data_IF_665818711219
#
_entry.id   IF_665818711219
#
_cell.length_a   1.000
_cell.length_b   1.000
_cell.length_c   1.000
_cell.angle_alpha   90.00
_cell.angle_beta   90.00
_cell.angle_gamma   90.00
#
_symmetry.space_group_name_H-M   'P 1'
#
loop_
_entity.id
_entity.type
_entity.pdbx_description
1 polymer ?
#
# COMPACT_ATOMS: atom_id res chain seq x y z
N UNK A 1 61.59 -23.25 15.84
CA UNK A 1 60.88 -22.60 15.10
C UNK A 1 59.74 -23.57 14.38
N UNK A 2 59.29 -23.93 14.90
CA UNK A 2 58.19 -25.60 14.14
C UNK A 2 57.24 -24.86 14.58
N UNK A 3 56.85 -24.06 15.95
CA UNK A 3 55.72 -23.81 16.81
C UNK A 3 55.21 -22.61 16.37
N UNK A 4 55.40 -21.52 16.17
CA UNK A 4 55.49 -20.00 15.62
C UNK A 4 54.65 -20.29 14.03
N UNK A 5 55.19 -20.75 13.20
CA UNK A 5 54.40 -21.12 11.83
C UNK A 5 53.24 -21.76 11.97
N UNK A 6 53.05 -22.74 12.68
CA UNK A 6 51.39 -23.51 12.93
C UNK A 6 50.21 -22.38 13.72
N UNK A 7 50.89 -21.60 14.67
CA UNK A 7 50.04 -20.26 15.01
C UNK A 7 49.66 -19.51 14.06
N UNK A 8 50.72 -19.00 13.17
CA UNK A 8 50.40 -18.10 12.30
C UNK A 8 49.25 -18.76 10.80
N UNK A 9 49.86 -19.84 10.83
CA UNK A 9 48.69 -20.37 9.91
C UNK A 9 47.17 -20.63 10.36
N UNK A 10 47.09 -21.16 11.61
CA UNK A 10 45.80 -21.09 12.00
C UNK A 10 44.79 -20.04 12.73
N UNK A 11 46.00 -18.69 12.42
CA UNK A 11 45.65 -17.46 12.55
C UNK A 11 44.89 -16.89 11.24
N UNK A 12 45.66 -17.34 10.29
CA UNK A 12 45.26 -17.29 9.18
C UNK A 12 43.95 -17.95 8.34
N UNK A 13 43.97 -18.97 8.71
CA UNK A 13 42.81 -19.99 8.43
C UNK A 13 41.48 -19.29 9.28
N UNK A 14 41.55 -18.64 10.76
CA UNK A 14 40.73 -18.31 11.57
C UNK A 14 39.93 -17.09 10.75
N UNK A 15 41.11 -16.00 10.12
CA UNK A 15 40.95 -14.91 9.59
C UNK A 15 39.15 -15.24 8.15
N UNK A 16 40.39 -16.35 7.41
CA UNK A 16 39.10 -16.79 6.41
C UNK A 16 38.13 -16.70 6.60
N UNK A 17 37.45 -17.64 7.46
CA UNK A 17 36.71 -18.51 7.84
C UNK A 17 35.35 -17.22 8.73
N UNK A 18 35.77 -16.30 9.39
CA UNK A 18 35.59 -14.87 9.72
C UNK A 18 34.69 -13.94 8.42
N UNK A 19 35.92 -13.91 7.61
CA UNK A 19 35.36 -13.08 6.44
C UNK A 19 34.37 -13.66 5.47
N UNK A 20 34.37 -15.39 5.20
CA UNK A 20 33.94 -15.66 4.74
C UNK A 20 32.21 -15.71 5.46
N UNK A 21 32.49 -16.29 6.46
CA UNK A 21 30.96 -16.31 7.71
C UNK A 21 30.35 -14.73 7.54
N UNK A 22 30.86 -13.68 7.41
CA UNK A 22 30.44 -12.37 7.87
C UNK A 22 30.13 -11.95 6.08
N UNK A 23 30.58 -12.12 4.89
CA UNK A 23 30.21 -12.17 3.79
C UNK A 23 28.71 -13.42 3.21
N UNK A 24 29.14 -14.20 4.05
CA UNK A 24 27.83 -14.86 3.57
C UNK A 24 26.19 -14.71 4.94
N UNK A 25 26.65 -13.73 5.84
CA UNK A 25 25.79 -13.31 6.26
C UNK A 25 25.17 -11.83 6.16
N UNK A 26 25.79 -11.19 5.02
CA UNK A 26 25.52 -10.03 4.29
C UNK A 26 24.77 -10.49 2.89
N UNK A 27 24.87 -11.85 2.53
CA UNK A 27 23.98 -12.12 1.34
C UNK A 27 22.44 -12.29 1.53
N UNK A 28 21.86 -11.96 3.04
CA UNK A 28 20.42 -12.51 3.08
C UNK A 28 19.60 -11.51 3.80
N UNK A 29 19.74 -9.88 3.71
CA UNK A 29 18.98 -9.00 3.64
C UNK A 29 18.17 -9.03 2.56
N UNK A 30 17.06 -9.78 2.58
CA UNK A 30 15.93 -9.85 1.48
C UNK A 30 14.99 -8.29 1.75
N UNK A 31 15.20 -7.57 1.21
CA UNK A 31 14.03 -6.35 1.66
C UNK A 31 12.52 -7.33 1.39
N UNK A 32 12.19 -7.33 2.93
CA UNK A 32 10.72 -7.42 2.96
C UNK A 32 9.77 -6.53 2.59
N UNK A 33 9.34 -6.38 1.07
CA UNK A 33 8.17 -5.44 0.84
C UNK A 33 6.77 -5.82 1.34
N UNK A 34 6.54 -4.77 2.17
CA UNK A 34 4.76 -4.75 2.78
C UNK A 34 4.22 -4.98 2.09
N UNK A 35 3.33 -6.12 2.21
CA UNK A 35 1.90 -6.48 0.64
C UNK A 35 0.92 -6.15 1.64
N UNK A 36 0.00 -6.01 0.91
CA UNK A 36 -1.62 -5.66 1.98
C UNK A 36 -2.12 -7.36 2.91
N UNK A 37 -2.11 -6.98 3.48
CA UNK A 37 -2.50 -8.42 4.25
C UNK A 37 -3.85 -9.17 3.67
N UNK A 38 -3.84 -10.27 4.44
CA UNK A 38 -5.49 -11.08 4.43
C UNK A 38 -6.53 -10.84 5.04
N UNK A 39 -6.89 -9.45 4.48
CA UNK A 39 -8.11 -9.44 5.34
C UNK A 39 -9.40 -9.35 4.45
N UNK A 40 -10.42 -9.72 5.11
CA UNK A 40 -11.61 -10.45 4.45
C UNK A 40 -12.80 -8.87 4.10
N UNK A 41 -12.77 -8.33 2.94
CA UNK A 41 -13.45 -7.11 2.91
C UNK A 41 -14.92 -7.31 2.13
N UNK A 42 -16.30 -6.24 2.46
CA UNK A 42 -17.51 -7.06 1.48
C UNK A 42 -17.35 -5.52 0.33
N UNK A 43 -17.19 -5.83 -0.94
CA UNK A 43 -17.90 -5.21 -2.06
C UNK A 43 -18.68 -3.72 -1.88
N UNK A 44 -19.00 -2.98 -2.05
CA UNK A 44 -20.72 -2.48 -2.15
C UNK A 44 -21.73 -2.91 -2.42
N UNK A 45 -21.59 -3.95 -3.47
CA UNK A 45 -22.13 -4.55 -4.11
C UNK A 45 -22.49 -6.39 -3.28
N UNK A 46 -21.42 -6.54 -2.17
CA UNK A 46 -22.25 -7.44 -1.06
C UNK A 46 -20.93 -8.77 -1.33
N UNK A 47 -20.27 -8.92 -2.74
CA UNK A 47 -19.40 -9.47 -2.61
C UNK A 47 -18.10 -9.92 -1.71
N UNK A 48 -17.67 -10.70 -1.67
CA UNK A 48 -16.55 -10.64 -0.55
C UNK A 48 -15.44 -10.91 -1.50
N UNK A 49 -14.07 -10.35 -1.39
CA UNK A 49 -12.85 -9.92 -1.52
C UNK A 49 -11.95 -10.02 -0.43
N UNK A 50 -10.83 -10.91 -0.59
CA UNK A 50 -9.56 -11.28 0.07
C UNK A 50 -8.29 -9.90 -0.10
N UNK A 51 -7.91 -8.81 0.56
CA UNK A 51 -7.30 -7.27 0.13
C UNK A 51 -5.99 -7.91 -0.38
N UNK A 52 -5.28 -8.98 0.27
CA UNK A 52 -4.28 -10.08 -0.20
C UNK A 52 -3.96 -10.03 -1.43
N UNK A 53 -5.37 -10.20 -2.21
CA UNK A 53 -5.52 -10.68 -3.76
C UNK A 53 -6.16 -9.36 -4.67
N UNK A 54 -5.85 -8.04 -3.96
CA UNK A 54 -6.52 -6.93 -4.80
C UNK A 54 -5.13 -6.74 -5.61
N UNK A 55 -5.51 -5.76 -7.12
CA UNK A 55 -4.14 -6.53 -7.83
C UNK A 55 -5.23 -5.35 -9.10
N UNK A 56 -4.18 -5.09 -9.81
CA UNK A 56 -4.22 -3.94 -11.26
C UNK A 56 -3.87 -4.65 -12.25
N UNK A 57 -3.65 -5.98 -12.68
CA UNK A 57 -3.27 -6.42 -13.90
C UNK A 57 -1.71 -5.99 -14.22
N UNK A 58 -1.07 -6.00 -12.72
CA UNK A 58 0.26 -5.69 -13.03
C UNK A 58 0.98 -4.09 -13.20
N UNK A 59 -0.38 -3.41 -12.93
CA UNK A 59 -0.33 -1.72 -12.65
C UNK A 59 -0.41 -1.26 -11.30
N UNK A 60 0.38 -0.05 -10.95
CA UNK A 60 -0.32 0.44 -9.92
C UNK A 60 -1.30 0.75 -9.33
N UNK A 61 -1.93 0.43 -8.03
CA UNK A 61 -3.13 0.99 -7.63
C UNK A 61 -2.89 1.55 -6.34
N UNK A 62 -4.06 2.37 -6.04
CA UNK A 62 -4.13 2.86 -4.69
C UNK A 62 -5.31 2.11 -4.08
N UNK A 63 -4.91 2.59 -2.66
CA UNK A 63 -6.13 1.85 -1.39
C UNK A 63 -6.14 3.44 -0.50
N UNK A 64 -7.76 3.87 -0.99
CA UNK A 64 -7.83 5.19 -0.18
C UNK A 64 -8.99 4.69 0.83
N UNK A 65 -8.87 5.47 2.47
CA UNK A 65 -9.61 5.34 3.41
C UNK A 65 -10.44 6.46 3.65
N UNK A 66 -11.61 6.13 3.50
CA UNK A 66 -12.63 7.16 3.96
C UNK A 66 -13.75 6.69 4.77
N UNK A 67 -14.30 7.21 4.97
CA UNK A 67 -16.00 7.35 5.60
C UNK A 67 -16.73 8.63 5.19
N UNK A 68 -18.14 8.49 5.50
CA UNK A 68 -19.22 9.13 4.68
C UNK A 68 -19.25 10.42 5.77
N UNK A 69 -19.15 10.49 6.67
CA UNK A 69 -18.99 11.59 7.52
C UNK A 69 -17.10 12.52 7.49
N UNK A 70 -16.55 11.69 7.00
CA UNK A 70 -15.21 12.44 7.43
C UNK A 70 -14.94 13.02 5.71
N UNK A 71 -15.33 14.45 6.08
CA UNK A 71 -15.14 15.63 5.45
C UNK A 71 -14.05 15.99 4.46
N UNK A 72 -12.05 16.07 4.90
CA UNK A 72 -11.38 15.73 4.24
C UNK A 72 -11.48 15.09 3.32
N UNK A 73 -11.96 13.57 3.73
CA UNK A 73 -11.67 12.20 2.53
C UNK A 73 -12.86 12.59 1.36
N UNK A 74 -13.95 12.89 2.03
CA UNK A 74 -14.93 13.38 0.74
C UNK A 74 -14.24 14.70 -0.61
N UNK A 75 -13.68 15.22 0.21
CA UNK A 75 -12.93 16.66 -0.57
C UNK A 75 -11.68 15.82 -1.41
N UNK A 76 -10.70 14.93 -0.60
CA UNK A 76 -9.63 13.86 -1.78
C UNK A 76 -10.17 13.27 -2.23
N UNK A 77 -11.44 12.18 -2.01
CA UNK A 77 -11.69 11.26 -3.34
C UNK A 77 -12.50 12.26 -4.27
N UNK A 78 -13.02 13.60 -4.09
CA UNK A 78 -13.83 14.09 -5.42
C UNK A 78 -12.99 14.87 -5.92
N UNK A 79 -11.65 15.37 -5.77
CA UNK A 79 -10.99 15.94 -6.25
C UNK A 79 -10.09 14.70 -6.89
N UNK A 80 -9.71 13.68 -6.85
CA UNK A 80 -9.10 12.88 -7.42
C UNK A 80 -10.07 12.63 -8.58
N UNK A 81 -11.86 12.15 -8.61
CA UNK A 81 -12.69 12.43 -9.70
C UNK A 81 -12.87 13.04 -10.89
N UNK A 82 -12.66 14.79 -10.28
CA UNK A 82 -12.30 15.28 -11.52
C UNK A 82 -10.95 14.74 -12.44
N UNK A 83 -9.72 14.19 -12.10
CA UNK A 83 -8.82 13.94 -12.84
C UNK A 83 -8.69 12.30 -13.18
N UNK A 84 -9.45 11.45 -12.52
CA UNK A 84 -9.61 9.97 -12.38
C UNK A 84 -9.48 9.17 -13.90
N UNK A 85 -9.91 9.74 -14.77
CA UNK A 85 -9.92 9.76 -16.22
C UNK A 85 -8.74 9.53 -17.12
N UNK A 86 -8.17 10.84 -16.85
CA UNK A 86 -6.85 11.03 -17.02
C UNK A 86 -5.85 10.64 -16.24
N UNK A 87 -5.91 10.15 -15.22
CA UNK A 87 -4.51 9.12 -14.23
C UNK A 87 -4.67 7.89 -14.95
N UNK A 88 -6.12 7.13 -15.31
CA UNK A 88 -6.07 6.06 -16.27
C UNK A 88 -5.61 5.52 -17.48
N UNK A 89 -6.05 7.17 -18.07
CA UNK A 89 -5.23 7.15 -19.65
C UNK A 89 -4.13 6.92 -19.62
N UNK A 90 -3.60 7.72 -18.49
CA UNK A 90 -1.93 7.98 -18.65
C UNK A 90 -1.28 7.10 -17.84
N UNK A 91 -1.71 6.16 -16.99
CA UNK A 91 -0.65 5.32 -15.61
C UNK A 91 -1.97 4.06 -16.12
N UNK A 92 -3.23 4.17 -16.42
CA UNK A 92 -3.92 3.06 -15.60
C UNK A 92 -4.07 2.24 -14.10
N UNK A 93 -3.58 3.48 -13.41
CA UNK A 93 -4.00 3.42 -11.91
C UNK A 93 -5.21 3.04 -12.00
N UNK A 94 -5.71 2.03 -11.16
CA UNK A 94 -6.91 2.03 -10.41
C UNK A 94 -7.22 2.21 -8.40
N UNK A 95 -8.47 2.83 -8.14
CA UNK A 95 -8.32 3.01 -7.15
C UNK A 95 -9.65 1.99 -6.49
N UNK A 96 -8.94 1.67 -5.29
CA UNK A 96 -9.57 1.01 -4.14
C UNK A 96 -10.35 1.82 -2.33
N UNK A 97 -11.42 2.62 -2.96
CA UNK A 97 -11.95 3.13 -1.97
C UNK A 97 -12.48 2.22 -0.97
N UNK A 98 -11.59 3.00 0.13
CA UNK A 98 -12.25 1.30 1.63
C UNK A 98 -12.82 2.57 2.52
N UNK A 99 -13.93 1.92 2.79
CA UNK A 99 -14.99 3.06 4.19
C UNK A 99 -14.62 2.09 5.41
N UNK A 100 -14.47 3.29 6.66
CA UNK A 100 -14.16 2.70 7.45
C UNK A 100 -15.64 2.73 8.18
N UNK A 101 -17.20 3.20 7.49
CA UNK A 101 -18.02 3.60 7.99
C UNK A 101 -18.34 1.76 8.36
N UNK A 102 -18.88 2.28 10.43
CA UNK A 102 -19.43 1.19 10.97
C UNK A 102 -21.03 0.13 10.34
N UNK A 103 -21.21 -0.82 10.69
CA UNK A 103 -22.50 -1.36 10.67
C UNK A 103 -23.24 -0.82 10.40
N UNK A 104 -24.02 0.44 11.22
CA UNK A 104 -25.58 0.67 10.94
C UNK A 104 -25.21 2.49 10.52
N UNK A 105 -23.87 2.41 9.69
CA UNK A 105 -23.85 3.95 8.45
C UNK A 105 -23.52 3.41 7.34
N UNK A 106 -23.38 2.10 7.23
CA UNK A 106 -22.91 1.05 5.71
C UNK A 106 -23.94 1.79 4.69
N UNK A 107 -25.22 1.58 5.18
CA UNK A 107 -26.19 2.25 4.21
C UNK A 107 -26.11 3.56 3.39
N UNK A 108 -25.48 4.44 3.93
CA UNK A 108 -24.87 5.35 3.48
C UNK A 108 -23.56 5.59 2.42
N UNK A 109 -23.15 4.71 2.39
CA UNK A 109 -21.78 4.93 1.50
C UNK A 109 -22.21 4.57 -0.08
N UNK A 110 -23.11 3.84 -0.11
CA UNK A 110 -23.74 3.92 -1.73
C UNK A 110 -23.93 4.76 -2.13
N UNK A 111 -25.41 5.73 -1.44
CA UNK A 111 -25.63 6.71 -1.96
C UNK A 111 -24.61 8.22 -2.07
N UNK A 112 -23.70 7.98 -1.15
CA UNK A 112 -22.57 8.82 -1.24
C UNK A 112 -21.91 8.63 -2.30
N UNK A 113 -21.63 7.83 -2.92
CA UNK A 113 -20.84 6.89 -3.99
C UNK A 113 -21.68 7.32 -5.45
N UNK A 114 -22.62 7.05 -5.17
CA UNK A 114 -23.55 7.46 -6.45
C UNK A 114 -24.02 8.88 -6.73
N UNK A 115 -23.76 9.99 -5.61
CA UNK A 115 -23.83 11.09 -5.34
C UNK A 115 -22.42 12.09 -5.95
N UNK A 116 -21.63 11.56 -5.60
CA UNK A 116 -20.28 12.07 -6.22
C UNK A 116 -20.03 11.64 -8.00
N UNK A 117 -20.90 10.17 -7.99
CA UNK A 117 -20.33 9.78 -9.30
C UNK A 117 -18.85 9.19 -9.53
N UNK A 118 -18.25 8.89 -8.39
CA UNK A 118 -16.89 8.12 -7.94
C UNK A 118 -17.15 6.86 -8.57
N UNK A 119 -16.34 6.50 -9.59
CA UNK A 119 -15.48 5.54 -10.41
C UNK A 119 -14.69 4.06 -9.51
N UNK A 120 -14.70 4.47 -8.58
CA UNK A 120 -13.91 3.53 -7.57
C UNK A 120 -14.44 2.39 -7.38
N UNK A 121 -13.63 1.23 -7.35
CA UNK A 121 -13.65 0.25 -6.69
C UNK A 121 -14.06 0.33 -4.98
N UNK A 122 -15.40 0.18 -4.19
CA UNK A 122 -15.39 0.61 -3.54
C UNK A 122 -15.90 -0.54 -2.20
N UNK A 123 -14.61 -0.90 -1.00
CA UNK A 123 -14.93 -2.15 -0.06
C UNK A 123 -15.35 -1.24 0.95
N UNK A 124 -15.87 -2.41 2.00
CA UNK A 124 -16.37 -1.70 3.15
C UNK A 124 -15.45 -2.58 4.34
N UNK A 125 -15.24 -1.69 5.42
CA UNK A 125 -14.19 -1.98 6.50
C UNK A 125 -14.62 -1.93 7.68
N UNK A 126 -16.43 -2.14 8.05
CA UNK A 126 -16.96 -1.82 9.46
C UNK A 126 -16.24 -1.61 10.25
N UNK A 127 -15.01 -2.53 10.74
CA UNK A 127 -14.38 -2.97 11.84
C UNK A 127 -13.27 -2.41 11.66
N UNK A 128 -12.40 -1.17 10.69
CA UNK A 128 -11.20 -0.77 10.50
C UNK A 128 -10.19 -1.61 10.57
N UNK A 129 -10.40 -3.42 10.28
CA UNK A 129 -9.34 -4.06 10.14
C UNK A 129 -8.38 -4.04 9.16
N UNK A 130 -8.53 -3.61 7.73
CA UNK A 130 -7.40 -3.32 7.16
C UNK A 130 -6.74 -2.12 7.66
N UNK A 131 -7.35 -1.01 7.85
CA UNK A 131 -6.85 0.06 8.30
C UNK A 131 -5.74 -0.14 9.43
N UNK A 132 -6.55 -0.37 10.38
CA UNK A 132 -5.25 -1.11 11.18
C UNK A 132 -4.12 -2.01 10.91
N UNK A 133 -4.26 -2.50 10.03
CA UNK A 133 -3.61 -3.79 10.35
C UNK A 133 -2.10 -2.94 9.26
N UNK A 134 -2.18 -2.05 8.24
CA UNK A 134 -1.88 -0.96 7.66
C UNK A 134 -1.45 0.02 8.31
N UNK A 135 -1.77 0.01 9.67
CA UNK A 135 -1.05 1.14 10.44
C UNK A 135 -1.97 2.28 10.11
N UNK A 136 -2.94 2.09 9.58
CA UNK A 136 -3.94 3.61 9.80
C UNK A 136 -3.81 3.82 11.27
N UNK A 137 -3.93 5.18 11.89
CA UNK A 137 -4.60 5.63 13.01
C UNK A 137 -5.77 6.95 12.97
N UNK A 138 -5.92 7.36 11.51
CA UNK A 138 -6.80 8.14 11.09
C UNK A 138 -6.96 8.14 9.21
N UNK A 139 -8.17 9.13 9.22
CA UNK A 139 -8.79 9.06 7.97
C UNK A 139 -8.42 10.52 7.49
N UNK A 140 -8.63 11.08 6.15
CA UNK A 140 -7.86 10.19 5.22
C UNK A 140 -6.46 9.14 5.35
N UNK A 141 -6.37 7.85 4.90
CA UNK A 141 -5.20 7.67 5.08
C UNK A 141 -5.32 6.49 3.51
N UNK A 142 -3.83 7.12 2.52
CA UNK A 142 -4.01 6.71 1.29
C UNK A 142 -2.41 5.55 1.18
N UNK A 143 -2.64 4.46 0.93
CA UNK A 143 -1.43 3.71 0.15
C UNK A 143 -1.35 3.26 -1.00
N UNK A 144 -0.04 3.60 -1.55
CA UNK A 144 0.02 3.44 -3.08
C UNK A 144 0.96 2.44 -3.28
N UNK A 145 -0.17 0.94 -3.83
CA UNK A 145 0.59 -0.42 -4.46
C UNK A 145 1.33 0.00 -5.76
N UNK A 146 2.65 -0.91 -5.60
CA UNK A 146 3.15 -1.15 -7.09
C UNK A 146 2.32 -2.42 -7.74
N UNK A 147 2.78 -2.80 -9.54
CA UNK A 147 2.08 -3.77 -9.85
C UNK A 147 2.25 -5.27 -9.12
N UNK A 148 3.26 -5.12 -8.54
CA UNK A 148 3.82 -6.70 -7.69
C UNK A 148 3.25 -6.48 -6.32
N UNK A 149 2.62 -6.11 -5.70
CA UNK A 149 1.09 -5.97 -4.98
C UNK A 149 2.16 -5.77 -3.17
N UNK A 150 3.39 -4.83 -4.02
CA UNK A 150 4.24 -4.36 -2.69
C UNK A 150 3.72 -2.95 -2.06
N UNK A 151 3.68 -2.29 -1.42
CA UNK A 151 3.47 -1.22 -0.53
C UNK A 151 4.50 -0.30 -0.59
N UNK A 152 4.76 1.10 -1.66
CA UNK A 152 5.66 1.86 -1.42
C UNK A 152 5.31 3.11 -0.74
N UNK A 153 4.09 3.32 -0.62
CA UNK A 153 3.93 4.31 0.24
C UNK A 153 2.68 4.56 0.85
N UNK A 154 2.79 5.67 1.51
CA UNK A 154 1.70 5.85 2.88
C UNK A 154 1.36 7.10 3.17
N UNK A 155 -0.05 7.50 3.19
CA UNK A 155 -0.32 9.09 2.90
C UNK A 155 -1.05 9.27 4.70
N UNK A 156 -0.88 10.23 5.49
CA UNK A 156 -2.27 10.33 6.18
C UNK A 156 -2.80 12.38 6.23
N UNK A 157 -3.83 12.38 5.81
CA UNK A 157 -4.42 13.39 5.87
C UNK A 157 -4.79 13.75 4.90
N UNK A 158 -5.59 14.97 4.37
CA UNK A 158 -5.53 15.87 2.92
C UNK A 158 -5.70 17.01 3.34
N UNK A 159 -5.00 18.00 2.25
CA UNK A 159 -4.75 19.35 2.10
C UNK A 159 -5.06 19.55 0.59
N UNK A 160 -6.13 20.16 0.29
CA UNK A 160 -6.45 20.90 -1.49
C UNK A 160 -4.79 20.71 -1.83
N UNK A 161 -4.50 19.62 -3.57
CA UNK A 161 -3.64 19.50 -3.99
C UNK A 161 -2.87 18.25 -4.13
N UNK A 162 -2.95 17.72 -2.45
CA UNK A 162 -2.39 16.54 -1.92
C UNK A 162 -2.48 15.37 -3.01
N UNK A 163 -3.42 15.33 -3.81
CA UNK A 163 -4.29 14.36 -4.41
C UNK A 163 -2.91 13.75 -5.52
N UNK A 164 -1.92 14.96 -6.72
CA UNK A 164 -1.01 15.25 -7.31
C UNK A 164 0.08 14.59 -6.71
N UNK A 165 0.33 13.99 -5.59
CA UNK A 165 1.50 14.09 -4.80
C UNK A 165 0.99 12.10 -5.44
N UNK A 166 -0.02 11.60 -5.04
CA UNK A 166 -0.56 10.02 -5.52
C UNK A 166 -0.06 10.34 -6.70
N UNK A 167 -0.44 10.55 -7.75
CA UNK A 167 -0.09 10.43 -9.57
C UNK A 167 1.37 10.62 -9.30
N UNK A 168 1.87 11.19 -8.75
CA UNK A 168 3.47 11.27 -9.22
C UNK A 168 4.21 10.28 -8.70
N UNK A 169 3.63 9.80 -7.56
CA UNK A 169 4.33 8.31 -7.08
C UNK A 169 3.92 7.29 -7.87
N UNK A 170 2.51 6.98 -8.42
CA UNK A 170 2.45 5.73 -9.33
C UNK A 170 3.24 6.63 -10.81
N UNK A 171 3.24 7.38 -11.64
CA UNK A 171 4.23 7.65 -12.37
C UNK A 171 5.52 7.32 -12.63
N UNK A 172 6.17 7.62 -11.14
CA UNK A 172 7.55 6.94 -11.08
C UNK A 172 7.59 5.51 -11.01
N UNK A 173 6.26 4.99 -10.50
CA UNK A 173 6.68 3.55 -10.51
C UNK A 173 6.43 2.61 -12.02
N UNK A 174 5.94 3.69 -12.91
CA UNK A 174 5.68 3.30 -14.50
C UNK A 174 7.18 3.84 -15.08
N UNK A 175 8.45 4.30 -14.19
CA UNK A 175 8.98 5.08 -14.69
C UNK A 175 9.29 6.16 -16.17
N UNK A 176 8.03 7.21 -15.40
CA UNK A 176 7.81 8.45 -16.52
C UNK A 176 8.36 9.49 -15.66
#
# INVERSE_FOLDING_TARGET
MRRKTKYLYQIEHMKQFFVTLFVFMLAGIGVANAQLPAVSLKTIDGSTVSCDTLNNGGKPFIVDFFATWCKPCNRELSAIAEVYEEWQEETGVKIFAVSIDQAQNIHKVKPLVDQNEWEYDVLLDPNSELLKALGGQMIPFVVVVDGNGNIVAKHSGYTDGAENELIEEVRKLLGQ
#
